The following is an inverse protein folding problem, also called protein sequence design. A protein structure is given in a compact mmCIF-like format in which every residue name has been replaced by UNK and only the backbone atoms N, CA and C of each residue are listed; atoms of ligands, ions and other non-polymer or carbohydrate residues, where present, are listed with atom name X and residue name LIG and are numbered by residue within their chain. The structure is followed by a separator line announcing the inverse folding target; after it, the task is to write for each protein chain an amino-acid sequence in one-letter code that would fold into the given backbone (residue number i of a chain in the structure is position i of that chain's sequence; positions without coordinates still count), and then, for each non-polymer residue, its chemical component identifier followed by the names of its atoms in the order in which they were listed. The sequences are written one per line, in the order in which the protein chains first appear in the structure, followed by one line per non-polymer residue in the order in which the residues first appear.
data_IF_713984079352
#
_entry.id   IF_713984079352
#
_cell.length_a   1.000
_cell.length_b   1.000
_cell.length_c   1.000
_cell.angle_alpha   90.00
_cell.angle_beta   90.00
_cell.angle_gamma   90.00
#
_symmetry.space_group_name_H-M   'P 1'
#
loop_
_entity.id
_entity.type
_entity.pdbx_description
1 polymer ?
#
# COMPACT_ATOMS: atom_id res chain seq x y z
N UNK A 1 8.80 26.15 4.30
CA UNK A 1 7.88 25.02 4.75
C UNK A 1 8.13 24.29 4.38
N UNK A 2 7.93 23.08 5.04
CA UNK A 2 8.17 21.85 5.04
C UNK A 2 6.20 21.81 4.61
N UNK A 3 5.76 21.23 3.82
CA UNK A 3 4.38 20.58 3.03
C UNK A 3 4.11 19.68 4.06
N UNK A 4 2.43 19.52 4.69
CA UNK A 4 2.47 18.94 5.93
C UNK A 4 2.34 17.23 5.25
N UNK A 5 3.27 16.30 5.85
CA UNK A 5 3.51 14.96 5.45
C UNK A 5 1.63 14.33 4.97
N UNK A 6 1.01 14.15 4.32
CA UNK A 6 -0.09 14.12 3.67
C UNK A 6 -0.12 12.16 4.09
N UNK A 7 -1.81 12.31 5.18
CA UNK A 7 -0.92 10.55 5.53
C UNK A 7 -1.41 9.80 4.76
N UNK A 8 -0.65 8.86 4.47
CA UNK A 8 -0.51 7.35 3.00
C UNK A 8 -1.86 6.58 3.57
N UNK A 9 -3.03 6.60 2.61
CA UNK A 9 -3.43 5.55 2.40
C UNK A 9 -3.11 4.18 2.60
N UNK A 10 -2.97 3.33 3.59
CA UNK A 10 -2.88 1.95 2.95
C UNK A 10 -4.03 0.85 3.22
N UNK A 11 -4.18 0.22 2.18
CA UNK A 11 -5.42 -0.31 2.58
C UNK A 11 -5.76 -1.29 3.35
N UNK A 12 -4.50 -2.60 3.37
CA UNK A 12 -4.42 -3.27 4.44
C UNK A 12 -3.49 -3.71 4.64
N UNK A 13 -2.70 -3.60 6.04
CA UNK A 13 -1.13 -4.24 6.43
C UNK A 13 -1.18 -5.44 5.90
N UNK A 14 0.10 -6.04 5.43
CA UNK A 14 0.61 -7.20 4.75
C UNK A 14 -0.36 -8.58 5.75
N UNK A 15 -0.41 -9.40 5.29
CA UNK A 15 -0.95 -10.73 6.06
C UNK A 15 0.39 -11.50 6.60
N UNK A 16 1.58 -10.51 6.23
CA UNK A 16 2.96 -11.58 6.72
C UNK A 16 3.77 -10.06 7.51
N UNK A 17 4.45 -11.00 7.99
CA UNK A 17 6.04 -10.03 9.15
C UNK A 17 7.31 -9.80 7.93
N UNK A 18 7.35 -10.75 7.17
CA UNK A 18 8.20 -10.83 6.33
C UNK A 18 8.56 -11.66 4.86
N UNK A 19 9.24 -11.58 4.66
CA UNK A 19 9.69 -12.98 2.98
C UNK A 19 11.03 -13.15 3.56
N UNK A 20 11.94 -14.53 3.59
CA UNK A 20 12.95 -14.93 3.97
C UNK A 20 13.05 -15.68 2.73
N UNK A 21 14.75 -15.50 1.65
CA UNK A 21 15.09 -16.65 1.01
C UNK A 21 15.26 -18.01 1.62
N UNK A 22 15.64 -18.74 0.94
CA UNK A 22 15.61 -20.21 1.24
C UNK A 22 16.66 -20.86 0.53
N UNK A 23 17.16 -21.81 0.86
CA UNK A 23 18.19 -22.55 0.44
C UNK A 23 19.35 -21.85 0.26
N UNK A 24 19.67 -20.75 1.06
CA UNK A 24 21.02 -20.02 1.21
C UNK A 24 21.80 -20.28 2.71
N UNK A 25 23.46 -19.92 2.14
CA UNK A 25 24.37 -19.91 3.06
C UNK A 25 24.90 -18.81 3.79
N UNK A 26 23.99 -17.56 3.21
CA UNK A 26 24.38 -16.11 3.74
C UNK A 26 23.73 -15.88 4.95
N UNK A 27 24.61 -16.18 5.98
CA UNK A 27 24.35 -15.18 7.22
C UNK A 27 23.36 -14.16 7.29
N UNK A 28 22.63 -13.48 8.13
CA UNK A 28 21.33 -12.57 8.04
C UNK A 28 22.29 -11.47 8.34
N UNK A 29 22.55 -10.31 7.03
CA UNK A 29 23.52 -9.96 7.16
C UNK A 29 22.68 -8.29 7.05
N UNK A 30 21.57 -8.37 8.12
CA UNK A 30 20.61 -7.07 8.47
C UNK A 30 19.10 -7.50 6.85
N UNK A 31 18.07 -6.93 7.13
CA UNK A 31 17.09 -7.16 6.47
C UNK A 31 16.53 -6.13 5.54
N UNK A 32 15.96 -6.16 4.83
CA UNK A 32 15.45 -4.81 4.24
C UNK A 32 14.44 -4.76 4.56
N UNK A 33 14.37 -3.60 5.19
CA UNK A 33 12.54 -2.82 5.50
C UNK A 33 11.92 -2.08 4.54
N UNK A 34 10.81 -3.20 4.32
CA UNK A 34 9.47 -2.70 3.18
C UNK A 34 8.26 -1.95 3.91
N UNK A 35 7.81 -0.64 3.67
CA UNK A 35 7.43 -0.36 4.36
C UNK A 35 5.91 -0.59 3.76
N UNK A 36 4.42 -0.48 4.72
CA UNK A 36 3.40 -0.90 4.35
C UNK A 36 2.85 0.07 3.69
N UNK A 37 3.09 1.18 3.08
CA UNK A 37 2.87 2.24 1.90
C UNK A 37 3.78 1.20 0.38
N UNK A 38 4.80 1.00 0.41
CA UNK A 38 5.60 0.18 -0.73
C UNK A 38 5.12 -0.96 -0.51
N UNK A 39 4.69 -1.97 -0.01
CA UNK A 39 3.82 -3.17 -0.70
C UNK A 39 2.69 -3.06 -0.81
N UNK A 40 1.65 -1.71 -0.10
CA UNK A 40 0.31 -1.29 -0.96
C UNK A 40 0.62 -0.96 -2.55
N UNK A 41 1.75 0.02 -2.89
CA UNK A 41 1.93 0.44 -4.47
C UNK A 41 2.09 -0.80 -4.77
N UNK A 42 2.63 -1.87 -4.41
CA UNK A 42 3.30 -2.92 -5.24
C UNK A 42 1.94 -4.00 -5.55
N UNK A 43 0.96 -4.26 -4.57
CA UNK A 43 -0.29 -4.95 -4.36
C UNK A 43 -1.15 -4.14 -5.79
N UNK A 44 -1.41 -2.87 -5.27
CA UNK A 44 -1.60 -2.06 -6.42
C UNK A 44 -2.00 -2.21 -7.69
N UNK A 45 -0.37 -1.89 -8.14
CA UNK A 45 0.11 -1.60 -9.47
C UNK A 45 0.29 -3.21 -10.09
N UNK A 46 1.39 -3.90 -9.26
CA UNK A 46 1.74 -5.20 -10.07
C UNK A 46 0.42 -6.65 -9.97
N UNK A 47 0.02 -6.31 -8.66
CA UNK A 47 -1.26 -7.51 -8.53
C UNK A 47 -2.21 -7.06 -8.87
N UNK A 48 -3.16 -6.38 -8.57
CA UNK A 48 -4.01 -5.64 -8.86
C UNK A 48 -4.10 -5.33 -10.22
N UNK A 49 -3.20 -4.73 -10.79
CA UNK A 49 -2.77 -4.48 -12.36
C UNK A 49 -3.37 -3.15 -12.56
N UNK A 50 -3.92 -2.10 -11.78
CA UNK A 50 -4.07 -0.86 -11.19
C UNK A 50 -3.36 -0.41 -11.68
N UNK A 51 -3.40 1.02 -13.22
CA UNK A 51 -2.62 1.98 -13.45
C UNK A 51 -2.15 2.81 -12.40
N UNK A 52 -1.34 3.85 -12.20
CA UNK A 52 -0.44 4.41 -11.48
C UNK A 52 -1.19 5.56 -10.73
N UNK A 53 -2.08 5.87 -11.50
CA UNK A 53 -3.16 6.84 -11.14
C UNK A 53 -4.45 6.67 -10.67
N UNK A 54 -5.04 5.08 -10.76
CA UNK A 54 -5.99 5.02 -10.19
C UNK A 54 -5.45 4.37 -9.01
N UNK A 55 -4.18 4.00 -8.92
CA UNK A 55 -3.53 3.09 -7.43
C UNK A 55 -2.94 4.26 -6.70
N UNK A 56 -2.48 5.73 -7.49
CA UNK A 56 -2.70 6.76 -6.48
C UNK A 56 -4.09 7.66 -6.09
N UNK A 57 -4.84 7.42 -6.97
CA UNK A 57 -6.62 7.54 -5.94
C UNK A 57 -6.95 6.78 -4.84
N UNK A 58 -6.84 5.73 -4.75
CA UNK A 58 -7.01 5.03 -3.57
C UNK A 58 -6.00 5.20 -2.56
N UNK A 59 -4.58 5.34 -2.52
CA UNK A 59 -4.14 6.06 -1.60
C UNK A 59 -3.75 7.22 -0.77
N UNK A 60 -4.96 8.18 -1.84
CA UNK A 60 -5.36 9.61 -1.28
C UNK A 60 -4.31 10.42 -1.59
N UNK A 61 -2.60 9.75 -2.59
CA UNK A 61 -1.87 10.98 -2.77
C UNK A 61 -1.75 11.13 -4.76
N UNK A 62 -0.93 12.21 -4.61
CA UNK A 62 -0.68 12.11 -6.25
C UNK A 62 0.00 11.22 -6.74
N UNK A 63 -0.22 11.19 -7.95
CA UNK A 63 0.61 10.20 -9.12
C UNK A 63 2.01 10.22 -9.06
N UNK A 64 2.55 11.50 -9.28
CA UNK A 64 3.97 11.87 -8.82
C UNK A 64 4.72 10.90 -7.47
N UNK A 65 3.84 10.97 -6.05
CA UNK A 65 4.05 10.78 -4.99
C UNK A 65 3.93 9.18 -5.23
N UNK A 66 2.69 8.33 -5.46
CA UNK A 66 2.32 7.03 -5.98
C UNK A 66 3.59 6.38 -6.78
N UNK A 67 4.31 7.08 -7.77
CA UNK A 67 5.57 6.44 -8.70
C UNK A 67 6.88 6.56 -7.85
N UNK A 68 6.66 7.27 -7.04
CA UNK A 68 8.12 7.53 -5.97
C UNK A 68 8.11 6.70 -4.96
N UNK A 69 7.04 6.26 -4.44
CA UNK A 69 6.71 5.30 -3.08
C UNK A 69 6.82 4.07 -3.89
N UNK A 70 6.31 3.72 -5.32
CA UNK A 70 6.07 2.27 -6.07
C UNK A 70 7.77 2.17 -6.45
N UNK A 71 8.37 2.79 -7.19
CA UNK A 71 10.01 3.13 -7.73
C UNK A 71 10.64 2.60 -6.32
N UNK A 72 10.43 2.67 -5.16
CA UNK A 72 11.29 2.69 -3.75
C UNK A 72 10.64 1.42 -3.51
N UNK A 73 9.65 0.66 -3.33
CA UNK A 73 9.47 -0.98 -3.18
C UNK A 73 10.00 -1.48 -4.09
N UNK A 74 10.18 -1.22 -5.51
CA UNK A 74 10.60 -2.57 -6.71
C UNK A 74 12.00 -2.39 -6.49
N UNK A 75 12.57 -0.97 -6.12
CA UNK A 75 14.24 -1.15 -5.55
C UNK A 75 14.83 -1.91 -4.85
N UNK A 76 13.78 -2.02 -3.69
CA UNK A 76 13.98 -3.31 -2.36
C UNK A 76 13.71 -4.61 -2.98
N UNK A 77 12.98 -4.62 -3.11
CA UNK A 77 12.51 -6.05 -3.38
C UNK A 77 13.73 -6.63 -4.34
N UNK A 78 13.88 -5.93 -5.35
CA UNK A 78 14.91 -6.00 -6.53
C UNK A 78 16.26 -6.11 -5.97
N UNK A 79 16.82 -5.47 -4.65
CA UNK A 79 17.67 -5.58 -4.09
C UNK A 79 17.95 -7.19 -3.02
N UNK A 80 16.70 -7.18 -2.48
CA UNK A 80 16.29 -8.38 -1.59
C UNK A 80 16.87 -9.71 -2.86
N UNK A 81 16.48 -9.93 -3.85
CA UNK A 81 16.17 -10.69 -4.41
C UNK A 81 17.54 -11.07 -4.64
N UNK A 82 18.32 -9.74 -5.26
CA UNK A 82 19.99 -10.42 -5.48
C UNK A 82 20.77 -10.72 -4.74
N UNK A 83 20.65 -10.29 -3.78
CA UNK A 83 21.62 -10.10 -2.41
C UNK A 83 20.91 -11.44 -1.15
N UNK A 84 20.13 -11.93 -1.84
CA UNK A 84 19.23 -12.78 -0.68
C UNK A 84 19.44 -12.29 0.36
N UNK A 85 18.80 -11.28 0.48
CA UNK A 85 18.44 -10.72 2.03
C UNK A 85 16.76 -10.70 2.43
N UNK A 86 16.61 -10.80 3.87
CA UNK A 86 15.49 -11.57 4.10
C UNK A 86 14.30 -9.81 3.99
N UNK A 87 13.24 -9.89 3.74
CA UNK A 87 12.44 -8.28 3.51
C UNK A 87 11.44 -8.07 4.74
N UNK A 88 11.76 -7.23 5.66
CA UNK A 88 10.80 -7.36 6.90
C UNK A 88 9.94 -5.65 6.63
N UNK A 89 8.68 -6.52 7.03
CA UNK A 89 7.17 -5.56 6.48
C UNK A 89 7.04 -4.69 8.06
N UNK A 90 7.70 -3.27 7.73
CA UNK A 90 7.66 -2.46 8.92
C UNK A 90 6.36 -1.16 8.77
N UNK A 91 5.76 -0.48 9.95
CA UNK A 91 5.09 0.18 9.82
C UNK A 91 5.97 1.71 9.42
N UNK A 92 5.63 2.77 7.99
CA UNK A 92 5.91 3.88 7.88
C UNK A 92 5.19 4.75 8.42
N UNK A 93 4.85 6.11 7.96
CA UNK A 93 4.25 7.30 8.05
C UNK A 93 2.42 6.84 7.49
N UNK A 94 2.29 5.55 8.11
CA UNK A 94 0.78 4.85 7.64
C UNK A 94 -0.15 5.19 8.34
N UNK A 95 -1.06 5.58 8.16
CA UNK A 95 -2.37 5.63 8.83
C UNK A 95 -3.24 4.43 9.05
N UNK A 96 -3.57 3.46 9.64
CA UNK A 96 -4.28 2.38 9.82
C UNK A 96 -5.46 2.59 10.14
N UNK A 97 -6.49 2.85 9.22
CA UNK A 97 -8.43 2.95 9.66
C UNK A 97 -8.61 2.22 9.73
N UNK A 98 -9.62 1.77 10.55
CA UNK A 98 -10.63 0.86 10.99
C UNK A 98 -11.60 0.24 10.35
N UNK A 99 -11.95 1.63 9.48
CA UNK A 99 -13.42 0.85 8.52
C UNK A 99 -13.26 1.12 7.13
N UNK A 100 -13.57 -0.73 6.88
CA UNK A 100 -13.21 -0.98 5.82
C UNK A 100 -14.86 -0.53 4.58
N UNK A 101 -14.83 -0.04 3.41
CA UNK A 101 -15.35 -0.15 2.49
C UNK A 101 -15.27 -0.99 1.16
N UNK A 102 -16.31 -1.81 1.30
CA UNK A 102 -16.31 -2.46 -1.15
C UNK A 102 -17.33 -1.34 -1.33
N UNK A 103 -16.87 -1.12 -2.78
CA UNK A 103 -17.77 -0.69 -3.90
C UNK A 103 -18.66 -1.47 -4.80
N UNK A 104 -19.83 -1.60 -4.74
CA UNK A 104 -20.69 -2.67 -5.01
C UNK A 104 -20.57 -2.69 -6.73
N UNK A 105 -20.08 -1.61 -7.27
CA UNK A 105 -19.97 -1.31 -8.51
C UNK A 105 -18.67 -1.81 -9.48
N UNK A 106 -17.43 -0.96 -8.93
CA UNK A 106 -16.13 -1.66 -8.89
C UNK A 106 -15.39 -2.62 -8.07
N UNK A 107 -15.99 -3.36 -7.32
CA UNK A 107 -15.18 -4.39 -6.08
C UNK A 107 -14.42 -3.64 -5.52
N UNK A 108 -14.01 -1.78 -5.36
CA UNK A 108 -12.89 -1.53 -4.62
C UNK A 108 -12.95 -1.85 -3.53
N UNK A 109 -11.90 -1.72 -3.04
CA UNK A 109 -11.61 -1.93 -0.89
C UNK A 109 -11.38 -0.74 -1.04
N UNK A 110 -11.70 0.42 -0.07
CA UNK A 110 -10.92 1.22 0.42
C UNK A 110 -11.18 1.86 2.34
N UNK A 111 -10.86 2.96 2.31
CA UNK A 111 -11.01 3.34 3.64
C UNK A 111 -11.96 4.80 3.22
N UNK A 112 -12.98 5.66 4.29
CA UNK A 112 -12.75 7.02 4.24
C UNK A 112 -12.89 7.75 5.54
N UNK A 113 -11.58 8.27 5.50
CA UNK A 113 -11.34 9.22 7.10
C UNK A 113 -12.45 9.78 7.65
N UNK A 114 -12.99 9.46 8.98
CA UNK A 114 -13.76 10.15 9.55
C UNK A 114 -14.18 11.20 9.39
N UNK A 115 -13.10 12.42 8.22
CA UNK A 115 -13.22 14.01 8.32
C UNK A 115 -13.81 14.17 7.09
N UNK A 116 -14.05 13.26 6.16
CA UNK A 116 -14.98 13.23 5.14
C UNK A 116 -16.26 12.68 5.32
N UNK A 117 -17.54 13.43 4.88
CA UNK A 117 -18.62 13.26 5.33
C UNK A 117 -19.59 12.35 3.66
N UNK A 118 -18.41 12.86 2.64
CA UNK A 118 -18.87 12.06 1.08
C UNK A 118 -18.36 10.89 1.06
N UNK A 119 -19.33 9.85 1.40
CA UNK A 119 -19.52 7.97 1.26
C UNK A 119 -19.67 7.66 -0.50
N UNK A 120 -18.64 8.34 -0.89
CA UNK A 120 -18.30 7.64 -2.52
C UNK A 120 -17.23 6.93 -2.62
N UNK A 121 -17.58 5.84 -3.42
CA UNK A 121 -16.05 5.20 -3.91
C UNK A 121 -15.45 6.34 -4.69
N UNK A 122 -13.80 6.22 -4.45
CA UNK A 122 -13.17 6.93 -4.94
C UNK A 122 -12.33 6.58 -6.08
N UNK A 123 -12.63 5.41 -6.98
CA UNK A 123 -12.72 5.08 -8.32
C UNK A 123 -13.65 5.32 -9.04
N UNK A 124 -14.94 4.86 -8.51
CA UNK A 124 -16.50 5.17 -9.55
C UNK A 124 -16.65 6.24 -9.42
N UNK A 125 -16.85 7.10 -8.04
CA UNK A 125 -17.91 7.32 -7.51
C UNK A 125 -19.05 7.39 -7.32
N UNK A 126 -19.21 5.98 -7.31
CA UNK A 126 -20.72 5.12 -6.87
C UNK A 126 -20.79 5.13 -5.23
N UNK A 127 -22.10 5.86 -4.70
CA UNK A 127 -22.54 5.98 -3.59
C UNK A 127 -22.78 4.81 -2.72
N UNK A 128 -22.87 3.01 -3.68
CA UNK A 128 -22.68 2.35 -3.38
C UNK A 128 -21.99 1.82 -2.92
N UNK A 129 -21.82 2.18 -1.47
CA UNK A 129 -20.51 1.33 -0.61
C UNK A 129 -20.85 1.10 0.35
N UNK A 130 -20.30 -0.94 0.58
CA UNK A 130 -21.12 -1.32 2.23
C UNK A 130 -19.16 -1.28 3.11
N UNK A 131 -20.27 -0.94 4.10
CA UNK A 131 -19.15 -1.27 5.34
C UNK A 131 -18.24 -2.70 5.94
N UNK A 132 -17.05 -3.12 5.27
CA UNK A 132 -16.72 -4.42 5.57
C UNK A 132 -16.55 -4.60 7.28
N UNK A 133 -17.68 -5.49 8.12
CA UNK A 133 -17.81 -5.79 9.37
C UNK A 133 -16.71 -6.68 9.88
N UNK A 134 -15.84 -6.87 9.98
CA UNK A 134 -14.56 -7.42 10.52
C UNK A 134 -14.60 -7.65 11.82
#
# INVERSE_FOLDING_TARGET
MSRPKTLRKVVAPPNFKGYRPYGTNVEPTDSIELLYEEYEAIKLADYDLMNHLEASKLMGISRPTFARIYETARRKIAKAFVETIEIKTVYGDALLEKHWYVCEECQTRFTIPKTIEEHECPLCKSERIELLNT
#
